data_IF_351920326830
#
_entry.id   IF_351920326830
#
_cell.length_a   1.000
_cell.length_b   1.000
_cell.length_c   1.000
_cell.angle_alpha   90.00
_cell.angle_beta   90.00
_cell.angle_gamma   90.00
#
_symmetry.space_group_name_H-M   'P 1'
#
loop_
_entity.id
_entity.type
_entity.pdbx_description
1 polymer ?
#
# COMPACT_ATOMS: atom_id res chain seq x y z
N UNK A 1 -4.97 0.73 3.42
CA UNK A 1 -4.21 1.03 2.57
C UNK A 1 -4.23 2.74 2.08
N UNK A 2 -4.25 2.96 1.38
CA UNK A 2 -3.61 4.47 0.62
C UNK A 2 -5.37 4.86 -0.17
N UNK A 3 -4.97 6.48 -0.18
CA UNK A 3 -5.52 7.05 -0.57
C UNK A 3 -5.36 8.24 -1.29
N UNK A 4 -5.94 9.54 -1.89
CA UNK A 4 -5.18 10.23 -2.60
C UNK A 4 -4.69 11.39 -1.75
N UNK A 5 -5.28 11.41 -0.08
CA UNK A 5 -4.22 12.03 -0.01
C UNK A 5 -2.60 11.60 0.47
N UNK A 6 -2.16 10.52 0.14
CA UNK A 6 -0.95 9.51 0.47
C UNK A 6 -0.17 8.93 -1.07
N UNK A 7 -1.16 9.30 -2.19
CA UNK A 7 -0.56 8.91 -3.57
C UNK A 7 -1.25 9.91 -4.48
N UNK A 8 -0.55 10.39 -5.18
CA UNK A 8 -0.72 11.25 -5.99
C UNK A 8 0.13 12.34 -6.77
N UNK A 9 -0.52 12.81 -7.51
CA UNK A 9 0.68 14.25 -8.64
C UNK A 9 1.38 14.47 -7.17
N UNK A 10 2.98 14.65 -7.76
CA UNK A 10 3.89 15.79 -7.42
C UNK A 10 3.89 14.98 -5.52
N UNK A 11 3.77 13.75 -5.18
CA UNK A 11 3.79 13.22 -4.15
C UNK A 11 4.24 11.81 -4.06
N UNK A 12 5.10 11.34 -3.28
CA UNK A 12 5.81 10.43 -3.40
C UNK A 12 5.57 9.55 -1.90
N UNK A 13 4.95 8.50 -1.46
CA UNK A 13 4.47 7.74 -0.66
C UNK A 13 5.82 6.98 0.44
N UNK A 14 5.35 7.06 1.73
CA UNK A 14 6.07 5.92 2.42
C UNK A 14 6.02 4.66 1.74
N UNK A 15 6.76 4.00 2.12
CA UNK A 15 6.69 2.48 2.29
C UNK A 15 5.97 1.52 2.84
N UNK A 16 5.71 2.04 4.39
CA UNK A 16 4.34 1.55 5.46
C UNK A 16 3.00 1.91 5.12
N UNK A 17 2.34 1.31 5.86
CA UNK A 17 1.26 1.64 5.66
C UNK A 17 0.99 2.98 6.58
N UNK A 18 0.11 3.62 6.03
CA UNK A 18 -0.19 5.27 6.79
C UNK A 18 -0.97 4.80 8.12
N UNK A 19 -0.39 5.95 9.25
CA UNK A 19 -1.10 5.93 10.56
C UNK A 19 -0.76 4.30 11.08
N UNK A 20 -1.69 3.92 12.01
CA UNK A 20 -1.90 2.85 12.84
C UNK A 20 -2.84 1.65 12.61
N UNK A 21 -2.93 1.70 11.14
CA UNK A 21 -3.04 0.82 9.63
C UNK A 21 -3.04 -0.57 10.09
N UNK A 22 -1.61 -0.57 10.36
CA UNK A 22 -0.76 -2.62 10.39
C UNK A 22 -1.05 -2.65 11.77
N UNK A 23 -1.35 -1.81 12.55
CA UNK A 23 -1.68 -2.17 14.33
C UNK A 23 -2.79 -2.90 14.40
N UNK A 24 -3.85 -2.16 13.68
CA UNK A 24 -5.13 -2.30 13.84
C UNK A 24 -5.33 -4.07 13.19
N UNK A 25 -5.24 -3.94 11.90
CA UNK A 25 -5.16 -5.25 11.50
C UNK A 25 -4.34 -6.03 12.54
N UNK A 26 -3.66 -5.74 13.25
CA UNK A 26 -2.95 -6.71 14.10
C UNK A 26 -4.20 -7.13 15.56
N UNK A 27 -4.85 -6.30 15.88
CA UNK A 27 -5.68 -6.31 16.51
C UNK A 27 -7.33 -7.17 15.91
N UNK A 28 -7.40 -6.74 15.25
CA UNK A 28 -8.59 -6.97 14.38
C UNK A 28 -8.28 -8.62 14.58
N UNK A 29 -7.02 -9.28 13.49
CA UNK A 29 -6.90 -10.44 13.57
C UNK A 29 -6.15 -11.50 14.57
N UNK A 30 -6.09 -10.76 15.71
CA UNK A 30 -5.90 -11.39 16.84
C UNK A 30 -7.40 -11.72 17.51
N UNK A 31 -8.17 -10.60 17.47
CA UNK A 31 -9.93 -10.92 17.96
C UNK A 31 -11.01 -11.74 17.27
N UNK A 32 -10.36 -11.86 15.79
CA UNK A 32 -10.75 -12.94 14.95
C UNK A 32 -9.68 -13.33 13.81
N UNK A 33 -8.95 -14.67 13.97
CA UNK A 33 -8.34 -15.12 12.86
C UNK A 33 -8.59 -15.32 11.25
N UNK A 34 -10.17 -15.51 11.61
CA UNK A 34 -10.62 -15.62 9.95
C UNK A 34 -11.02 -14.12 9.06
N UNK A 35 -10.13 -13.05 9.45
CA UNK A 35 -10.00 -11.74 8.82
C UNK A 35 -9.64 -11.89 7.69
N UNK A 36 -10.17 -11.36 6.91
CA UNK A 36 -9.32 -10.97 5.02
C UNK A 36 -9.39 -9.10 5.37
N UNK A 37 -8.36 -9.45 4.66
CA UNK A 37 -7.83 -7.78 4.34
C UNK A 37 -7.77 -7.58 3.12
N UNK A 38 -8.24 -6.51 2.86
CA UNK A 38 -8.40 -5.87 1.04
C UNK A 38 -8.05 -4.97 1.31
N UNK A 39 -6.41 -4.21 0.21
CA UNK A 39 -5.70 -3.72 0.63
C UNK A 39 -5.93 -2.74 -1.01
N UNK A 40 -6.25 -1.26 -0.56
CA UNK A 40 -6.66 -0.26 -1.47
C UNK A 40 -5.09 0.76 -1.81
N UNK A 41 -4.65 0.84 -2.84
CA UNK A 41 -3.72 1.73 -3.11
C UNK A 41 -3.44 1.66 -4.91
N UNK A 42 -3.03 2.34 -5.32
CA UNK A 42 -1.66 1.92 -6.59
C UNK A 42 -0.37 1.92 -6.52
N UNK A 43 0.23 1.79 -5.64
CA UNK A 43 1.59 0.98 -4.99
C UNK A 43 1.63 0.06 -4.24
N UNK A 44 2.84 -0.38 -4.14
CA UNK A 44 3.34 -1.59 -3.03
C UNK A 44 3.17 -0.82 -1.92
N UNK A 45 2.82 -1.64 -0.65
CA UNK A 45 2.83 -1.15 1.16
C UNK A 45 3.66 -2.05 1.61
N UNK A 46 3.83 -1.54 2.99
CA UNK A 46 4.53 -3.03 4.12
C UNK A 46 3.40 -3.80 4.52
N UNK A 47 3.45 -4.60 4.03
CA UNK A 47 2.30 -5.92 4.59
C UNK A 47 3.08 -7.21 5.23
N UNK A 48 4.01 -6.68 5.22
CA UNK A 48 5.05 -8.12 6.70
C UNK A 48 4.74 -8.29 7.73
N UNK A 49 4.03 -6.97 8.38
CA UNK A 49 3.86 -6.71 9.74
C UNK A 49 2.30 -8.16 9.87
N UNK A 50 1.45 -8.24 9.09
CA UNK A 50 0.17 -8.35 9.46
C UNK A 50 0.05 -10.27 8.15
N UNK A 51 0.87 -9.95 6.54
CA UNK A 51 0.19 -10.70 5.59
C UNK A 51 0.18 -12.31 5.95
N UNK A 52 1.21 -12.35 6.75
CA UNK A 52 1.26 -14.09 7.01
C UNK A 52 0.31 -14.26 8.34
N UNK A 53 -0.26 -13.76 9.25
CA UNK A 53 -1.39 -13.44 10.84
C UNK A 53 -2.73 -13.86 9.88
N UNK A 54 -3.27 -13.17 8.96
CA UNK A 54 -5.21 -13.53 8.14
C UNK A 54 -5.08 -14.60 7.07
N UNK A 55 -6.29 -14.78 7.29
CA UNK A 55 -6.72 -15.78 6.40
C UNK A 55 -7.05 -15.80 5.28
N UNK A 56 -7.00 -14.66 4.39
CA UNK A 56 -6.65 -14.18 3.16
C UNK A 56 -6.53 -12.60 2.85
N UNK A 57 -5.38 -12.16 2.33
CA UNK A 57 -5.49 -11.22 1.72
C UNK A 57 -6.03 -10.98 -0.25
N UNK A 58 -6.75 -10.06 0.01
CA UNK A 58 -6.88 -9.24 -1.53
C UNK A 58 -6.14 -7.59 -1.90
N UNK A 59 -5.80 -7.64 -3.07
CA UNK A 59 -5.07 -6.64 -3.65
C UNK A 59 -6.38 -6.34 -4.94
N UNK A 60 -6.95 -4.92 -4.19
CA UNK A 60 -8.08 -4.14 -5.09
C UNK A 60 -7.71 -3.00 -5.60
N UNK A 61 -6.68 -2.40 -5.54
CA UNK A 61 -6.28 -1.06 -6.08
C UNK A 61 -7.38 -0.25 -5.94
N UNK A 62 -6.83 0.90 -7.03
CA UNK A 62 -8.55 1.72 -6.86
C UNK A 62 -9.21 1.38 -8.12
N UNK A 63 -10.36 0.35 -7.31
CA UNK A 63 -11.09 -0.35 -8.37
C UNK A 63 -12.18 0.37 -9.59
N UNK A 64 -11.93 1.52 -8.97
CA UNK A 64 -13.59 2.70 -9.70
C UNK A 64 -14.66 2.02 -9.27
N UNK A 65 -15.61 2.64 -10.03
CA UNK A 65 -17.03 2.62 -9.03
C UNK A 65 -17.63 2.05 -9.56
N UNK A 66 -17.56 0.75 -10.00
CA UNK A 66 -18.27 -0.88 -9.42
C UNK A 66 -16.60 -1.33 -8.76
N UNK A 67 -16.08 -1.14 -8.00
CA UNK A 67 -15.43 -2.02 -7.37
C UNK A 67 -15.79 -2.81 -6.07
N UNK A 68 -16.51 -1.94 -5.26
CA UNK A 68 -17.05 -2.30 -4.20
C UNK A 68 -18.03 -4.06 -4.69
N UNK A 69 -18.87 -3.41 -5.91
CA UNK A 69 -19.70 -4.77 -6.37
C UNK A 69 -18.96 -5.84 -6.69
N UNK A 70 -17.73 -5.72 -7.28
CA UNK A 70 -16.67 -6.62 -8.11
C UNK A 70 -16.26 -7.36 -6.67
N UNK A 71 -15.58 -6.84 -5.36
CA UNK A 71 -15.36 -6.85 -4.25
C UNK A 71 -15.90 -7.82 -3.59
N UNK A 72 -17.10 -7.53 -3.52
CA UNK A 72 -18.70 -8.54 -2.82
C UNK A 72 -18.58 -9.96 -3.58
N UNK A 73 -19.01 -9.69 -4.87
CA UNK A 73 -19.17 -10.93 -5.72
C UNK A 73 -17.97 -11.85 -5.64
N UNK A 74 -16.51 -11.41 -5.62
CA UNK A 74 -15.43 -11.80 -5.59
C UNK A 74 -15.05 -13.06 -3.89
N UNK A 75 -16.11 -11.81 -2.76
CA UNK A 75 -15.76 -12.53 -1.06
C UNK A 75 -17.37 -13.65 -1.18
N UNK A 76 -17.77 -13.52 -1.52
CA UNK A 76 -19.59 -14.29 -1.94
C UNK A 76 -19.68 -15.12 -2.93
N UNK A 77 -18.51 -15.27 -3.09
CA UNK A 77 -17.73 -16.83 -4.26
C UNK A 77 -19.13 -16.53 -5.64
N UNK A 78 -19.35 -15.29 -6.24
CA UNK A 78 -20.15 -15.41 -7.32
C UNK A 78 -19.33 -15.59 -8.86
N UNK A 79 -18.49 -14.90 -8.12
CA UNK A 79 -17.20 -14.82 -9.86
C UNK A 79 -15.52 -15.17 -9.11
N UNK A 80 -15.13 -15.93 -9.45
CA UNK A 80 -13.84 -16.16 -8.70
C UNK A 80 -12.48 -15.15 -9.16
N UNK A 81 -11.97 -14.45 -8.55
CA UNK A 81 -10.58 -13.97 -8.62
C UNK A 81 -9.47 -14.30 -9.91
N UNK A 82 -9.31 -13.82 -10.65
CA UNK A 82 -8.32 -13.66 -12.08
C UNK A 82 -7.86 -12.62 -11.88
N UNK A 83 -7.01 -12.14 -11.26
CA UNK A 83 -6.27 -10.56 -11.07
C UNK A 83 -4.48 -11.52 -11.04
N UNK A 84 -3.81 -10.85 -11.58
CA UNK A 84 -2.17 -11.01 -11.86
C UNK A 84 -1.35 -9.84 -11.40
N UNK A 85 -0.63 -9.80 -10.41
CA UNK A 85 0.14 -8.67 -9.97
C UNK A 85 0.70 -8.15 -11.18
N UNK A 86 0.42 -6.64 -11.48
CA UNK A 86 1.30 -6.09 -12.65
C UNK A 86 2.66 -5.89 -12.57
N UNK A 87 2.97 -5.63 -10.82
CA UNK A 87 4.10 -4.83 -10.31
C UNK A 87 4.71 -6.26 -9.34
N UNK A 88 5.89 -5.95 -8.62
CA UNK A 88 6.27 -6.79 -7.34
C UNK A 88 5.91 -6.19 -6.18
N UNK A 89 5.63 -7.00 -5.47
CA UNK A 89 5.23 -6.50 -3.92
C UNK A 89 6.42 -6.56 -3.17
N UNK A 90 7.42 -5.66 -2.45
CA UNK A 90 8.51 -5.79 -2.44
C UNK A 90 8.32 -6.52 -0.94
N UNK A 91 9.42 -7.19 -0.20
CA UNK A 91 9.16 -7.27 1.49
C UNK A 91 9.49 -6.14 2.09
N UNK A 92 10.59 -5.49 1.45
CA UNK A 92 11.49 -4.53 2.24
C UNK A 92 11.13 -2.93 1.55
N UNK A 93 11.30 -2.19 1.64
CA UNK A 93 11.67 -0.80 1.05
C UNK A 93 12.77 -1.19 -0.11
N UNK A 94 13.95 -1.42 1.11
CA UNK A 94 15.34 -2.12 0.51
C UNK A 94 14.97 -3.12 -0.71
N UNK A 95 14.51 -4.06 -0.76
CA UNK A 95 14.53 -4.53 -1.59
C UNK A 95 13.81 -4.01 -3.36
N UNK A 96 13.52 -2.65 -2.88
CA UNK A 96 12.89 -2.13 -4.32
C UNK A 96 14.58 -2.13 -5.42
N UNK A 97 14.69 -2.06 -6.26
CA UNK A 97 15.82 -1.88 -7.22
C UNK A 97 15.77 -0.81 -7.17
N UNK A 98 15.57 0.48 -6.86
CA UNK A 98 15.48 2.23 -6.97
C UNK A 98 15.78 2.89 -5.57
N UNK A 99 15.83 1.85 -4.21
CA UNK A 99 15.40 2.44 -3.38
C UNK A 99 17.00 3.51 -2.65
N UNK A 100 17.87 2.94 -3.50
CA UNK A 100 19.44 3.62 -2.87
C UNK A 100 19.41 4.81 -3.88
N UNK A 101 18.69 5.04 -5.32
CA UNK A 101 18.35 5.99 -6.15
C UNK A 101 17.16 7.04 -6.38
N UNK A 102 16.71 6.14 -5.31
CA UNK A 102 15.05 7.25 -5.10
C UNK A 102 15.04 8.23 -4.18
N UNK A 103 14.88 9.33 -3.78
CA UNK A 103 14.72 10.56 -3.38
C UNK A 103 13.50 10.07 -1.87
N UNK A 104 14.10 10.05 -0.74
CA UNK A 104 13.47 9.75 0.02
C UNK A 104 12.25 10.69 0.29
N UNK A 105 10.97 9.87 0.63
CA UNK A 105 9.68 11.29 0.19
C UNK A 105 9.60 12.21 1.38
N UNK A 106 10.40 13.01 1.68
CA UNK A 106 10.33 13.88 2.37
C UNK A 106 8.79 14.27 3.24
N UNK A 107 8.02 13.65 4.47
CA UNK A 107 6.74 13.61 4.58
C UNK A 107 6.47 15.21 4.16
N UNK A 108 5.51 15.30 3.65
CA UNK A 108 5.13 16.53 3.41
C UNK A 108 4.08 16.84 4.65
N UNK A 109 3.76 16.19 4.95
CA UNK A 109 3.02 16.71 6.52
C UNK A 109 3.64 16.74 7.76
N UNK A 110 4.47 16.71 7.62
CA UNK A 110 5.29 16.89 9.16
C UNK A 110 6.40 17.81 8.98
N UNK A 111 7.05 18.42 7.79
CA UNK A 111 7.96 19.03 7.93
C UNK A 111 8.15 20.45 7.69
N UNK A 112 8.10 21.00 7.80
CA UNK A 112 8.65 22.66 7.61
C UNK A 112 10.26 22.77 7.75
N UNK A 113 10.93 21.64 7.83
CA UNK A 113 12.20 21.36 7.64
C UNK A 113 13.44 21.26 6.86
N UNK A 114 13.17 20.97 5.90
CA UNK A 114 13.40 20.58 4.80
C UNK A 114 13.10 21.22 2.87
N UNK A 115 13.82 21.89 2.19
CA UNK A 115 13.64 22.45 1.09
C UNK A 115 13.78 21.61 0.37
N UNK A 116 13.35 21.22 -0.82
CA UNK A 116 13.45 20.44 -2.02
C UNK A 116 14.83 20.46 -2.49
N UNK A 117 15.69 19.09 -2.62
CA UNK A 117 17.42 19.05 -2.99
C UNK A 117 17.34 19.66 -4.10
N UNK A 118 18.11 20.34 -4.67
CA UNK A 118 18.53 20.60 -5.99
C UNK A 118 19.14 20.14 -7.11
N UNK A 119 18.55 19.13 -7.22
CA UNK A 119 19.40 17.90 -8.74
C UNK A 119 20.41 19.33 -9.41
N UNK A 120 21.74 18.80 -9.12
CA UNK A 120 23.17 19.57 -10.18
C UNK A 120 23.02 18.25 -11.05
N UNK A 121 22.60 19.18 -12.50
CA UNK A 121 23.67 18.44 -13.57
C UNK A 121 24.25 19.11 -13.87
N UNK A 122 25.78 17.99 -14.03
CA UNK A 122 27.02 18.34 -14.56
C UNK A 122 26.46 17.85 -15.96
N UNK A 123 27.04 19.33 -16.53
CA UNK A 123 27.45 19.15 -18.27
C UNK A 123 28.52 18.13 -18.51
#
# INVERSE_FOLDING_TARGET
GSNFEYEGESLDHPFELPQFQSELIGFIQKANPKTIVVMHGGGGMDMQPWADKVAASLHAWFPGQQGGQALAEILYGKVNPSGKLPITLDKKAQDNPSYASYSNPVPYYFSSANPPTEMTYSE
#
